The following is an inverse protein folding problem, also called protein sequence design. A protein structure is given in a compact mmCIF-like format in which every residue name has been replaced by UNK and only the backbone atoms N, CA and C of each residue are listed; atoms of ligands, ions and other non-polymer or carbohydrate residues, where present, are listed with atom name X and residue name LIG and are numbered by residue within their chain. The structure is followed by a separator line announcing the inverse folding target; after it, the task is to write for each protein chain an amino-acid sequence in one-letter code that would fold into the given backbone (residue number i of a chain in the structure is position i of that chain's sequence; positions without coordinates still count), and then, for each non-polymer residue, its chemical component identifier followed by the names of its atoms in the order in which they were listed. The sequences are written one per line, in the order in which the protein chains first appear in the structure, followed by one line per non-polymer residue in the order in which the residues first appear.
data_IF_815097588087
#
_entry.id   IF_815097588087
#
_cell.length_a   1.000
_cell.length_b   1.000
_cell.length_c   1.000
_cell.angle_alpha   90.00
_cell.angle_beta   90.00
_cell.angle_gamma   90.00
#
_symmetry.space_group_name_H-M   'P 1'
#
loop_
_entity.id
_entity.type
_entity.pdbx_description
1 polymer ?
2 non-polymer ?
3 non-polymer ?
4 non-polymer ?
5 non-polymer ?
6 water ?
#
# COMPACT_ATOMS: atom_id res chain seq x y z
N UNK A 2 -13.16 -11.48 9.05
CA UNK A 2 -14.37 -10.57 9.04
C UNK A 2 -13.96 -9.15 9.45
N UNK A 3 -14.73 -8.09 9.08
CA UNK A 3 -14.62 -6.71 9.68
C UNK A 3 -15.95 -6.31 10.27
N UNK A 4 -15.88 -5.68 11.43
CA UNK A 4 -17.05 -5.09 12.04
C UNK A 4 -17.98 -6.08 12.72
N UNK A 5 -17.53 -7.31 12.99
CA UNK A 5 -18.39 -8.30 13.62
C UNK A 5 -18.15 -8.33 15.09
N UNK A 6 -19.06 -8.95 15.83
CA UNK A 6 -18.92 -9.14 17.27
C UNK A 6 -17.48 -9.57 17.55
N UNK A 7 -16.84 -8.85 18.43
CA UNK A 7 -15.51 -9.16 18.93
C UNK A 7 -15.53 -9.84 20.29
N UNK A 8 -14.98 -11.03 20.41
CA UNK A 8 -14.80 -11.58 21.70
C UNK A 8 -13.71 -10.83 22.48
N UNK A 9 -13.69 -11.14 23.75
CA UNK A 9 -12.74 -10.63 24.68
C UNK A 9 -11.29 -11.08 24.41
N UNK A 10 -10.32 -10.18 24.63
CA UNK A 10 -8.93 -10.57 24.60
C UNK A 10 -8.62 -11.49 25.78
N UNK A 11 -7.68 -12.43 25.60
CA UNK A 11 -7.19 -13.17 26.76
C UNK A 11 -6.35 -12.32 27.69
N UNK A 12 -6.10 -12.79 28.91
CA UNK A 12 -5.09 -12.18 29.78
C UNK A 12 -3.77 -12.11 29.03
N UNK A 13 -3.09 -10.97 29.13
CA UNK A 13 -1.78 -10.77 28.54
C UNK A 13 -0.90 -9.99 29.51
N UNK A 14 0.40 -10.33 29.56
CA UNK A 14 1.35 -9.64 30.39
C UNK A 14 2.26 -8.86 29.44
N UNK A 15 2.25 -7.54 29.60
CA UNK A 15 3.10 -6.66 28.76
C UNK A 15 3.34 -5.37 29.53
N UNK A 16 4.36 -4.59 29.12
CA UNK A 16 4.66 -3.36 29.84
C UNK A 16 3.49 -2.35 29.84
N UNK A 17 3.30 -1.72 30.96
CA UNK A 17 2.27 -0.71 31.08
C UNK A 17 2.59 0.49 30.17
N UNK A 18 1.58 0.99 29.42
CA UNK A 18 1.80 2.23 28.70
C UNK A 18 2.10 3.35 29.68
N UNK A 19 2.98 4.23 29.26
CA UNK A 19 3.50 5.32 30.05
C UNK A 19 2.83 6.64 29.62
N UNK A 20 1.80 7.09 30.35
CA UNK A 20 1.02 8.25 29.92
C UNK A 20 1.88 9.54 29.80
N UNK A 21 2.84 9.68 30.71
CA UNK A 21 3.68 10.84 30.74
C UNK A 21 5.04 10.63 30.08
N UNK A 22 5.12 9.63 29.19
CA UNK A 22 6.32 9.47 28.35
C UNK A 22 5.89 9.33 26.89
N UNK A 23 6.27 10.27 26.03
CA UNK A 23 5.95 10.09 24.62
C UNK A 23 6.58 8.83 24.06
N UNK A 24 5.86 8.17 23.13
CA UNK A 24 6.41 6.93 22.53
C UNK A 24 7.51 7.24 21.49
N UNK A 25 7.44 8.41 20.88
CA UNK A 25 8.49 8.92 20.03
C UNK A 25 8.61 10.39 20.36
N UNK A 26 9.83 10.87 20.44
CA UNK A 26 10.11 12.28 20.70
C UNK A 26 10.63 12.97 19.44
N UNK A 27 10.81 12.21 18.38
CA UNK A 27 11.46 12.73 17.18
C UNK A 27 10.54 12.87 15.99
N UNK A 28 9.33 12.29 16.06
CA UNK A 28 8.40 12.26 14.94
C UNK A 28 6.96 12.49 15.42
N UNK A 29 6.14 12.91 14.49
CA UNK A 29 4.69 12.99 14.64
C UNK A 29 4.07 11.60 14.55
N UNK A 30 3.35 11.22 15.59
CA UNK A 30 2.74 9.86 15.63
C UNK A 30 1.24 9.85 15.47
N UNK A 31 0.62 11.02 15.28
CA UNK A 31 -0.81 11.09 15.00
C UNK A 31 -1.05 12.29 14.11
N UNK A 32 -1.92 12.14 13.13
CA UNK A 32 -2.23 13.27 12.24
C UNK A 32 -3.20 14.24 12.94
N UNK A 33 -3.39 15.43 12.37
CA UNK A 33 -4.34 16.37 12.99
C UNK A 33 -5.80 15.95 12.91
N UNK A 34 -6.12 14.89 12.14
CA UNK A 34 -7.44 14.31 12.14
C UNK A 34 -7.48 12.98 12.93
N UNK A 35 -6.48 12.82 13.81
CA UNK A 35 -6.46 11.73 14.79
C UNK A 35 -6.31 10.37 14.13
N UNK A 36 -5.56 10.30 13.04
CA UNK A 36 -5.16 9.00 12.45
C UNK A 36 -3.75 8.69 12.96
N UNK A 37 -3.50 7.50 13.50
CA UNK A 37 -2.14 7.13 13.86
C UNK A 37 -1.20 7.18 12.65
N UNK A 38 0.03 7.62 12.90
CA UNK A 38 1.11 7.53 11.94
C UNK A 38 2.02 6.42 12.45
N UNK A 39 2.15 5.34 11.69
CA UNK A 39 2.71 4.09 12.17
C UNK A 39 4.24 4.08 12.01
N UNK A 40 4.92 4.15 13.18
CA UNK A 40 6.37 4.09 13.31
C UNK A 40 6.69 2.99 14.31
N UNK A 41 7.89 2.42 14.20
CA UNK A 41 8.34 1.54 15.25
C UNK A 41 8.37 2.27 16.59
N UNK A 42 7.88 1.59 17.62
CA UNK A 42 7.75 2.20 18.94
C UNK A 42 6.35 2.71 19.26
N UNK A 43 5.45 2.78 18.26
CA UNK A 43 4.09 3.23 18.50
C UNK A 43 3.12 2.09 18.85
N UNK A 44 3.50 0.85 18.54
CA UNK A 44 2.56 -0.25 18.69
C UNK A 44 3.19 -1.45 19.36
N UNK A 45 2.33 -2.15 20.09
CA UNK A 45 2.61 -3.49 20.65
C UNK A 45 1.96 -4.51 19.71
N UNK A 46 2.78 -5.17 18.91
CA UNK A 46 2.27 -6.08 17.92
C UNK A 46 1.56 -7.28 18.52
N UNK A 47 1.88 -7.65 19.76
CA UNK A 47 1.20 -8.78 20.38
C UNK A 47 -0.28 -8.47 20.61
N UNK A 48 -0.57 -7.25 21.04
CA UNK A 48 -1.96 -6.86 21.28
C UNK A 48 -2.69 -6.83 19.93
N UNK A 49 -2.09 -6.19 18.93
CA UNK A 49 -2.71 -6.08 17.60
C UNK A 49 -2.91 -7.44 16.96
N UNK A 50 -1.93 -8.32 17.05
CA UNK A 50 -2.11 -9.65 16.49
C UNK A 50 -3.29 -10.36 17.14
N UNK A 51 -3.46 -10.28 18.44
CA UNK A 51 -4.62 -10.85 19.09
C UNK A 51 -5.90 -10.27 18.54
N UNK A 52 -5.99 -8.94 18.49
CA UNK A 52 -7.22 -8.32 18.01
C UNK A 52 -7.61 -8.81 16.63
N UNK A 53 -6.63 -8.83 15.71
CA UNK A 53 -6.93 -9.19 14.33
C UNK A 53 -7.10 -10.70 14.14
N UNK A 54 -6.39 -11.52 14.90
CA UNK A 54 -6.62 -12.97 14.77
C UNK A 54 -7.97 -13.36 15.33
N UNK A 55 -8.45 -12.70 16.38
CA UNK A 55 -9.78 -13.01 16.92
C UNK A 55 -10.90 -12.66 15.95
N UNK A 56 -10.64 -11.73 15.03
CA UNK A 56 -11.62 -11.34 13.99
C UNK A 56 -11.47 -12.19 12.74
N UNK A 57 -10.53 -13.13 12.76
CA UNK A 57 -10.28 -14.03 11.63
C UNK A 57 -9.97 -13.27 10.35
N UNK A 58 -9.00 -12.39 10.47
CA UNK A 58 -8.74 -11.44 9.40
C UNK A 58 -8.01 -12.07 8.23
N UNK A 59 -8.49 -11.77 7.02
CA UNK A 59 -7.80 -12.12 5.79
C UNK A 59 -7.34 -10.88 5.05
N UNK A 60 -6.08 -10.87 4.67
CA UNK A 60 -5.47 -9.75 3.98
C UNK A 60 -5.14 -10.14 2.55
N UNK A 61 -5.66 -9.40 1.60
CA UNK A 61 -5.27 -9.52 0.20
C UNK A 61 -4.11 -8.58 -0.12
N UNK A 62 -3.18 -9.04 -0.95
CA UNK A 62 -2.06 -8.24 -1.41
C UNK A 62 -2.07 -8.26 -2.90
N UNK A 63 -2.26 -7.10 -3.53
CA UNK A 63 -2.24 -6.98 -4.99
C UNK A 63 -0.89 -6.51 -5.44
N UNK A 64 -0.44 -7.07 -6.57
CA UNK A 64 0.81 -6.68 -7.18
C UNK A 64 0.71 -6.93 -8.67
N UNK A 65 1.23 -5.99 -9.44
CA UNK A 65 1.21 -6.06 -10.89
C UNK A 65 2.60 -6.37 -11.41
N UNK A 66 2.70 -7.36 -12.28
CA UNK A 66 3.97 -7.77 -12.87
C UNK A 66 3.72 -7.94 -14.37
N UNK A 67 3.85 -6.82 -15.08
CA UNK A 67 3.45 -6.74 -16.46
C UNK A 67 4.73 -6.55 -17.28
N UNK A 68 4.81 -7.28 -18.39
CA UNK A 68 5.97 -7.25 -19.28
C UNK A 68 7.22 -7.67 -18.50
N UNK A 69 8.29 -6.90 -18.51
CA UNK A 69 9.53 -7.37 -17.94
C UNK A 69 9.51 -7.43 -16.41
N UNK A 70 8.51 -6.80 -15.78
CA UNK A 70 8.46 -6.77 -14.34
C UNK A 70 8.13 -8.09 -13.69
N UNK A 71 7.82 -9.13 -14.48
CA UNK A 71 7.77 -10.48 -13.94
C UNK A 71 9.05 -10.88 -13.23
N UNK A 72 10.18 -10.30 -13.63
CA UNK A 72 11.49 -10.60 -13.03
C UNK A 72 11.53 -10.28 -11.52
N UNK A 73 10.70 -9.33 -11.07
CA UNK A 73 10.68 -8.93 -9.68
C UNK A 73 9.89 -9.83 -8.76
N UNK A 74 9.08 -10.72 -9.32
CA UNK A 74 8.14 -11.46 -8.51
C UNK A 74 8.80 -12.40 -7.52
N UNK A 75 9.86 -13.12 -7.91
CA UNK A 75 10.39 -14.13 -7.01
C UNK A 75 10.85 -13.52 -5.69
N UNK A 76 11.66 -12.46 -5.76
CA UNK A 76 12.12 -11.83 -4.52
C UNK A 76 10.97 -11.17 -3.77
N UNK A 77 10.05 -10.54 -4.49
CA UNK A 77 8.90 -9.92 -3.85
C UNK A 77 8.14 -10.94 -3.00
N UNK A 78 7.78 -12.08 -3.62
CA UNK A 78 6.94 -13.06 -2.96
C UNK A 78 7.69 -13.83 -1.87
N UNK A 79 8.97 -14.17 -2.13
CA UNK A 79 9.82 -14.83 -1.11
C UNK A 79 9.90 -14.00 0.13
N UNK A 80 10.18 -12.73 -0.05
CA UNK A 80 10.34 -11.86 1.10
C UNK A 80 9.00 -11.51 1.77
N UNK A 81 7.90 -11.47 0.99
CA UNK A 81 6.60 -11.33 1.60
C UNK A 81 6.31 -12.52 2.51
N UNK A 82 6.71 -13.73 2.09
CA UNK A 82 6.54 -14.87 2.96
C UNK A 82 7.24 -14.77 4.29
N UNK A 83 8.37 -14.08 4.32
CA UNK A 83 9.13 -13.94 5.57
C UNK A 83 8.57 -12.84 6.46
N UNK A 84 7.96 -11.81 5.86
CA UNK A 84 7.70 -10.57 6.58
C UNK A 84 6.29 -10.03 6.59
N UNK A 85 5.43 -10.47 5.65
CA UNK A 85 4.12 -9.82 5.44
C UNK A 85 3.01 -10.61 6.13
N UNK A 86 2.42 -10.05 7.18
CA UNK A 86 1.26 -10.63 7.81
C UNK A 86 1.43 -12.08 8.25
N UNK A 87 2.65 -12.44 8.67
CA UNK A 87 2.90 -13.84 9.08
C UNK A 87 2.04 -14.17 10.28
N UNK A 88 1.33 -15.32 10.17
CA UNK A 88 0.40 -15.78 11.20
C UNK A 88 -1.06 -15.51 10.87
N UNK A 89 -1.29 -14.64 9.88
CA UNK A 89 -2.64 -14.27 9.44
C UNK A 89 -2.93 -14.89 8.09
N UNK A 90 -4.22 -14.96 7.72
CA UNK A 90 -4.60 -15.44 6.39
C UNK A 90 -4.24 -14.41 5.34
N UNK A 91 -3.55 -14.86 4.29
CA UNK A 91 -3.11 -13.98 3.19
C UNK A 91 -3.54 -14.56 1.86
N UNK A 92 -3.99 -13.69 0.96
CA UNK A 92 -4.30 -14.05 -0.41
C UNK A 92 -3.54 -13.08 -1.32
N UNK A 93 -2.56 -13.60 -2.03
CA UNK A 93 -1.81 -12.81 -3.01
C UNK A 93 -2.60 -12.80 -4.31
N UNK A 94 -2.68 -11.63 -4.96
CA UNK A 94 -3.28 -11.50 -6.29
C UNK A 94 -2.22 -10.93 -7.20
N UNK A 95 -1.67 -11.78 -8.06
CA UNK A 95 -0.67 -11.38 -9.00
C UNK A 95 -1.31 -11.10 -10.34
N UNK A 96 -1.34 -9.83 -10.73
CA UNK A 96 -1.87 -9.41 -12.01
C UNK A 96 -0.74 -9.39 -13.02
N UNK A 97 -0.90 -10.11 -14.13
CA UNK A 97 0.19 -10.21 -15.11
C UNK A 97 -0.32 -10.49 -16.50
N UNK A 98 0.44 -10.06 -17.50
CA UNK A 98 0.19 -10.48 -18.88
C UNK A 98 0.84 -11.82 -19.23
N UNK A 99 1.62 -12.41 -18.33
CA UNK A 99 2.36 -13.65 -18.57
C UNK A 99 2.14 -14.64 -17.43
N UNK A 100 1.00 -15.30 -17.37
CA UNK A 100 0.88 -16.25 -16.23
C UNK A 100 1.99 -17.28 -16.12
N UNK A 101 2.45 -17.76 -17.27
CA UNK A 101 3.48 -18.79 -17.31
C UNK A 101 4.78 -18.37 -16.65
N UNK A 102 4.91 -17.07 -16.39
CA UNK A 102 6.18 -16.55 -15.91
C UNK A 102 6.11 -16.26 -14.43
N UNK A 103 4.98 -16.58 -13.76
CA UNK A 103 4.94 -16.36 -12.29
C UNK A 103 5.74 -17.47 -11.62
N UNK A 104 6.74 -17.13 -10.79
CA UNK A 104 7.57 -18.14 -10.17
C UNK A 104 6.77 -18.99 -9.19
N UNK A 105 7.20 -20.24 -9.01
CA UNK A 105 6.57 -21.15 -8.05
C UNK A 105 7.17 -20.93 -6.68
N UNK A 106 6.54 -20.07 -5.90
CA UNK A 106 7.08 -19.70 -4.58
C UNK A 106 6.32 -20.52 -3.55
N UNK A 107 7.07 -21.12 -2.62
CA UNK A 107 6.49 -21.96 -1.59
C UNK A 107 5.84 -21.07 -0.55
N UNK A 108 4.56 -21.33 -0.26
CA UNK A 108 3.81 -20.50 0.68
C UNK A 108 3.58 -21.22 2.02
N UNK A 109 3.57 -20.44 3.08
CA UNK A 109 3.20 -20.93 4.40
C UNK A 109 1.75 -21.30 4.49
N UNK A 110 1.39 -22.01 5.55
CA UNK A 110 0.02 -22.44 5.72
C UNK A 110 -0.89 -21.20 5.85
N UNK A 111 -2.10 -21.32 5.31
CA UNK A 111 -3.05 -20.24 5.40
C UNK A 111 -2.83 -19.11 4.42
N UNK A 112 -1.98 -19.32 3.44
CA UNK A 112 -1.60 -18.34 2.46
C UNK A 112 -1.82 -18.91 1.10
N UNK A 113 -2.41 -18.12 0.19
CA UNK A 113 -2.70 -18.60 -1.15
C UNK A 113 -2.37 -17.54 -2.16
N UNK A 114 -2.23 -17.94 -3.41
CA UNK A 114 -1.88 -17.06 -4.50
C UNK A 114 -2.76 -17.33 -5.69
N UNK A 115 -3.34 -16.29 -6.25
CA UNK A 115 -4.09 -16.37 -7.50
C UNK A 115 -3.39 -15.53 -8.56
N UNK A 116 -3.34 -16.03 -9.78
CA UNK A 116 -2.83 -15.31 -10.92
C UNK A 116 -3.99 -14.79 -11.73
N UNK A 117 -4.01 -13.47 -11.95
CA UNK A 117 -5.07 -12.80 -12.67
C UNK A 117 -4.48 -12.26 -13.96
N UNK A 118 -4.92 -12.77 -15.10
CA UNK A 118 -4.35 -12.34 -16.37
C UNK A 118 -5.02 -11.05 -16.83
N UNK A 119 -4.18 -10.08 -17.20
CA UNK A 119 -4.63 -8.78 -17.68
C UNK A 119 -3.80 -8.38 -18.87
N UNK A 120 -4.29 -7.38 -19.58
CA UNK A 120 -3.58 -6.84 -20.72
C UNK A 120 -2.41 -5.99 -20.32
N UNK A 121 -1.45 -5.89 -21.22
CA UNK A 121 -0.25 -5.05 -21.06
C UNK A 121 -0.32 -3.82 -21.95
N UNK A 122 -0.33 -2.65 -21.33
CA UNK A 122 -0.34 -1.40 -22.07
C UNK A 122 1.09 -1.14 -22.53
N UNK A 123 1.24 -0.40 -23.62
CA UNK A 123 2.56 -0.09 -24.16
C UNK A 123 3.43 0.81 -23.30
N UNK A 124 2.85 1.94 -22.86
CA UNK A 124 3.58 2.92 -22.07
C UNK A 124 3.59 2.49 -20.62
N UNK A 125 4.75 2.59 -19.99
CA UNK A 125 4.82 2.27 -18.55
C UNK A 125 3.84 3.13 -17.74
N UNK A 126 3.63 4.38 -18.17
CA UNK A 126 2.70 5.28 -17.48
C UNK A 126 1.31 4.68 -17.46
N UNK A 127 0.89 4.13 -18.59
CA UNK A 127 -0.40 3.50 -18.65
C UNK A 127 -0.47 2.21 -17.85
N UNK A 128 0.58 1.38 -17.93
CA UNK A 128 0.63 0.23 -17.06
C UNK A 128 0.40 0.60 -15.60
N UNK A 129 1.13 1.63 -15.14
CA UNK A 129 1.02 2.04 -13.75
C UNK A 129 -0.36 2.59 -13.44
N UNK A 130 -0.89 3.43 -14.32
CA UNK A 130 -2.19 4.07 -14.08
C UNK A 130 -3.38 3.14 -14.12
N UNK A 131 -3.32 2.16 -15.01
CA UNK A 131 -4.43 1.23 -15.20
C UNK A 131 -4.56 0.24 -14.06
N UNK A 132 -3.57 0.18 -13.16
CA UNK A 132 -3.77 -0.60 -11.93
C UNK A 132 -5.02 -0.16 -11.18
N UNK A 133 -5.34 1.13 -11.16
CA UNK A 133 -6.52 1.61 -10.42
C UNK A 133 -7.79 0.97 -11.01
N UNK A 134 -7.94 1.01 -12.34
CA UNK A 134 -9.08 0.38 -12.97
C UNK A 134 -9.13 -1.12 -12.65
N UNK A 135 -7.98 -1.78 -12.77
CA UNK A 135 -7.92 -3.23 -12.62
C UNK A 135 -8.24 -3.67 -11.18
N UNK A 136 -7.71 -2.94 -10.19
CA UNK A 136 -8.04 -3.24 -8.82
C UNK A 136 -9.52 -3.01 -8.56
N UNK A 137 -10.05 -1.90 -9.07
CA UNK A 137 -11.47 -1.64 -8.94
C UNK A 137 -12.29 -2.77 -9.59
N UNK A 138 -11.95 -3.17 -10.84
CA UNK A 138 -12.72 -4.23 -11.56
C UNK A 138 -12.74 -5.53 -10.73
N UNK A 139 -11.63 -5.85 -10.05
CA UNK A 139 -11.55 -7.09 -9.25
C UNK A 139 -12.15 -7.00 -7.85
N UNK A 140 -12.40 -5.78 -7.34
CA UNK A 140 -13.10 -5.58 -6.07
C UNK A 140 -14.56 -6.20 -6.06
N UNK A 141 -15.27 -6.39 -7.22
CA UNK A 141 -16.47 -7.31 -7.32
C UNK A 141 -16.10 -8.73 -7.74
N UNK A 142 -15.14 -8.90 -8.64
CA UNK A 142 -14.84 -10.30 -9.11
C UNK A 142 -14.43 -11.26 -7.97
N UNK A 143 -13.74 -10.72 -6.97
CA UNK A 143 -13.10 -11.59 -6.02
C UNK A 143 -12.98 -11.01 -4.63
N UNK A 144 -12.56 -9.75 -4.53
CA UNK A 144 -12.04 -9.31 -3.25
C UNK A 144 -13.08 -9.19 -2.17
N UNK A 145 -14.26 -8.70 -2.52
CA UNK A 145 -15.31 -8.56 -1.54
C UNK A 145 -15.67 -9.89 -0.86
N UNK A 146 -15.64 -11.00 -1.60
CA UNK A 146 -15.95 -12.31 -1.03
C UNK A 146 -14.75 -13.02 -0.41
N UNK A 147 -13.52 -12.59 -0.71
CA UNK A 147 -12.30 -13.33 -0.34
C UNK A 147 -11.45 -12.75 0.77
N UNK A 148 -11.46 -11.41 0.93
CA UNK A 148 -10.58 -10.78 1.90
C UNK A 148 -11.31 -9.67 2.66
N UNK A 149 -10.74 -9.30 3.83
CA UNK A 149 -11.22 -8.21 4.65
C UNK A 149 -10.56 -6.89 4.31
N UNK A 150 -9.27 -6.93 4.06
CA UNK A 150 -8.45 -5.77 3.70
C UNK A 150 -7.69 -6.03 2.46
N UNK A 151 -7.41 -4.98 1.70
CA UNK A 151 -6.53 -5.03 0.54
C UNK A 151 -5.33 -4.13 0.76
N UNK A 152 -4.15 -4.61 0.37
CA UNK A 152 -2.91 -3.88 0.38
C UNK A 152 -2.40 -3.90 -1.06
N UNK A 153 -2.11 -2.72 -1.60
CA UNK A 153 -1.82 -2.57 -3.02
C UNK A 153 -0.46 -1.95 -3.17
N UNK A 154 0.48 -2.70 -3.75
CA UNK A 154 1.88 -2.32 -3.77
C UNK A 154 2.54 -2.43 -5.14
N UNK A 155 3.64 -1.70 -5.31
CA UNK A 155 4.55 -1.91 -6.44
C UNK A 155 5.30 -3.25 -6.29
N UNK A 156 5.71 -3.83 -7.43
CA UNK A 156 6.39 -5.12 -7.44
C UNK A 156 7.91 -5.03 -7.34
N UNK A 157 8.47 -3.88 -7.71
CA UNK A 157 9.92 -3.68 -7.81
C UNK A 157 10.51 -3.38 -6.45
N UNK A 158 10.22 -4.25 -5.51
CA UNK A 158 10.38 -4.03 -4.08
C UNK A 158 10.70 -5.33 -3.38
N UNK A 159 11.19 -5.22 -2.15
CA UNK A 159 11.36 -6.42 -1.30
C UNK A 159 11.03 -6.05 0.13
N UNK A 160 10.52 -7.02 0.85
CA UNK A 160 10.34 -6.89 2.29
C UNK A 160 11.65 -7.23 3.00
N UNK A 161 12.05 -6.38 3.93
CA UNK A 161 13.22 -6.63 4.77
C UNK A 161 12.89 -6.75 6.25
N UNK A 162 11.69 -6.36 6.68
CA UNK A 162 11.32 -6.41 8.08
C UNK A 162 9.81 -6.50 8.14
N UNK A 163 9.31 -6.65 9.36
CA UNK A 163 7.90 -6.89 9.63
C UNK A 163 7.01 -5.84 8.97
N UNK A 164 6.01 -6.35 8.25
CA UNK A 164 4.86 -5.54 7.82
C UNK A 164 3.62 -6.31 8.19
N UNK A 165 2.93 -5.87 9.21
CA UNK A 165 1.83 -6.65 9.77
C UNK A 165 0.56 -5.87 10.01
N UNK A 166 -0.24 -6.40 10.93
CA UNK A 166 -1.61 -5.91 11.08
C UNK A 166 -1.68 -4.51 11.66
N UNK A 167 -0.57 -3.96 12.17
CA UNK A 167 -0.51 -2.57 12.56
C UNK A 167 -0.91 -1.63 11.41
N UNK A 168 -0.81 -2.05 10.14
CA UNK A 168 -1.19 -1.16 9.04
C UNK A 168 -2.69 -1.15 8.77
N UNK A 169 -3.43 -2.14 9.31
CA UNK A 169 -4.77 -2.36 8.85
C UNK A 169 -5.76 -1.38 9.50
N UNK A 170 -6.70 -0.90 8.68
CA UNK A 170 -7.57 0.23 9.03
C UNK A 170 -8.51 0.40 7.81
N UNK A 171 -9.57 1.21 7.94
CA UNK A 171 -10.38 1.41 6.75
C UNK A 171 -9.67 1.96 5.54
N UNK A 172 -8.75 2.92 5.72
CA UNK A 172 -8.07 3.55 4.55
C UNK A 172 -6.69 4.02 4.98
N UNK A 173 -5.66 3.56 4.29
CA UNK A 173 -4.33 4.07 4.61
C UNK A 173 -3.58 4.48 3.35
N UNK A 174 -2.71 5.48 3.57
CA UNK A 174 -1.62 5.79 2.66
C UNK A 174 -0.30 5.75 3.39
N UNK A 175 0.76 5.93 2.62
CA UNK A 175 2.13 5.80 3.10
C UNK A 175 2.92 7.01 2.75
N UNK A 176 3.68 7.57 3.68
CA UNK A 176 4.54 8.71 3.36
C UNK A 176 5.63 8.34 2.37
N UNK A 177 5.66 9.05 1.25
CA UNK A 177 6.66 8.85 0.25
C UNK A 177 8.03 9.18 0.85
N UNK A 178 9.04 8.33 0.60
CA UNK A 178 10.33 8.53 1.32
C UNK A 178 11.09 9.76 0.86
N UNK A 179 10.79 10.31 -0.31
CA UNK A 179 11.47 11.49 -0.79
C UNK A 179 10.97 12.79 -0.21
N UNK A 180 9.82 12.77 0.49
CA UNK A 180 9.12 14.02 0.85
C UNK A 180 8.67 14.10 2.29
N UNK A 181 8.98 13.13 3.13
CA UNK A 181 8.42 13.14 4.49
C UNK A 181 8.89 14.35 5.30
N UNK A 182 10.06 14.88 5.00
CA UNK A 182 10.56 16.08 5.67
C UNK A 182 10.37 17.35 4.90
N UNK A 183 9.66 17.30 3.80
CA UNK A 183 9.55 18.45 2.92
C UNK A 183 8.36 19.35 3.24
N UNK A 184 8.45 20.62 2.87
CA UNK A 184 7.32 21.53 2.97
C UNK A 184 6.37 21.25 1.82
N UNK A 185 5.09 21.56 2.04
CA UNK A 185 4.02 21.16 1.09
C UNK A 185 4.24 21.82 -0.26
N UNK A 186 4.80 23.02 -0.31
CA UNK A 186 5.06 23.66 -1.59
C UNK A 186 6.05 22.87 -2.47
N UNK A 187 6.94 22.11 -1.84
CA UNK A 187 7.95 21.24 -2.51
C UNK A 187 7.36 19.88 -2.94
N UNK A 188 6.21 19.49 -2.39
CA UNK A 188 5.57 18.26 -2.83
C UNK A 188 5.29 18.32 -4.33
N UNK A 189 5.54 17.21 -5.02
CA UNK A 189 5.33 17.13 -6.45
C UNK A 189 3.89 16.74 -6.79
N UNK A 190 2.90 17.41 -6.17
CA UNK A 190 1.51 17.25 -6.59
C UNK A 190 1.36 17.78 -7.99
N UNK A 191 0.27 17.36 -8.65
CA UNK A 191 -0.11 18.02 -9.88
C UNK A 191 -0.52 19.46 -9.59
N UNK A 192 0.05 20.40 -10.32
CA UNK A 192 -0.17 21.83 -10.07
C UNK A 192 -0.94 22.53 -11.18
N UNK A 193 -1.34 21.81 -12.24
CA UNK A 193 -2.11 22.42 -13.31
C UNK A 193 -3.59 22.31 -13.00
N UNK A 194 -4.32 23.46 -12.90
CA UNK A 194 -5.75 23.38 -12.62
C UNK A 194 -6.60 22.61 -13.63
N UNK A 195 -6.06 22.39 -14.83
CA UNK A 195 -6.77 21.65 -15.87
C UNK A 195 -6.87 20.16 -15.56
N UNK A 196 -6.07 19.65 -14.63
CA UNK A 196 -6.14 18.24 -14.23
C UNK A 196 -7.01 18.03 -13.01
N UNK A 197 -7.75 16.92 -13.03
CA UNK A 197 -8.49 16.48 -11.86
C UNK A 197 -7.63 16.27 -10.61
N UNK A 198 -6.34 16.02 -10.78
CA UNK A 198 -5.43 15.80 -9.63
C UNK A 198 -4.87 17.08 -9.03
N UNK A 199 -5.27 18.23 -9.55
CA UNK A 199 -4.72 19.51 -9.12
C UNK A 199 -4.86 19.74 -7.61
N UNK A 200 -3.75 20.13 -6.98
CA UNK A 200 -3.74 20.58 -5.59
C UNK A 200 -2.96 21.90 -5.53
N UNK A 201 -3.63 23.00 -5.06
CA UNK A 201 -2.98 24.28 -4.91
C UNK A 201 -1.79 24.24 -3.94
N UNK A 202 -0.90 25.23 -4.06
CA UNK A 202 0.30 25.33 -3.25
C UNK A 202 0.07 25.43 -1.74
N UNK A 203 -1.07 25.96 -1.35
CA UNK A 203 -1.41 26.10 0.07
C UNK A 203 -2.24 24.98 0.64
N UNK A 204 -2.39 23.87 -0.11
CA UNK A 204 -3.09 22.70 0.40
C UNK A 204 -2.18 21.48 0.39
N UNK A 205 -2.59 20.51 1.21
CA UNK A 205 -1.89 19.26 1.28
C UNK A 205 -1.45 18.95 2.70
N UNK A 206 -1.61 17.70 3.11
CA UNK A 206 -1.14 17.23 4.40
C UNK A 206 0.22 16.60 4.25
N UNK A 207 0.28 15.60 3.38
CA UNK A 207 1.45 14.75 3.14
C UNK A 207 1.58 14.47 1.67
N UNK A 208 2.74 14.01 1.26
CA UNK A 208 2.91 13.44 -0.08
C UNK A 208 2.95 11.93 0.08
N UNK A 209 1.87 11.27 -0.35
CA UNK A 209 1.73 9.82 -0.21
C UNK A 209 2.33 9.12 -1.44
N UNK A 210 2.92 7.95 -1.22
CA UNK A 210 3.50 7.21 -2.30
C UNK A 210 2.51 6.32 -3.03
N UNK A 211 2.60 6.33 -4.35
CA UNK A 211 1.76 5.41 -5.13
C UNK A 211 1.98 3.94 -4.89
N UNK A 212 3.15 3.60 -4.35
CA UNK A 212 3.61 2.23 -4.23
C UNK A 212 3.05 1.44 -3.05
N UNK A 213 2.27 2.07 -2.16
CA UNK A 213 1.78 1.35 -0.97
C UNK A 213 0.57 2.05 -0.38
N UNK A 214 -0.62 1.53 -0.66
CA UNK A 214 -1.84 2.06 -0.09
C UNK A 214 -2.78 0.87 0.17
N UNK A 215 -3.87 1.11 0.89
CA UNK A 215 -4.78 -0.01 1.14
C UNK A 215 -5.88 0.38 2.08
N UNK A 216 -6.57 -0.63 2.59
CA UNK A 216 -7.69 -0.40 3.47
C UNK A 216 -8.69 -1.53 3.40
N UNK A 217 -9.90 -1.29 3.87
CA UNK A 217 -10.96 -2.29 3.70
C UNK A 217 -11.23 -2.40 2.21
N UNK A 218 -11.84 -3.51 1.82
CA UNK A 218 -12.18 -3.68 0.41
C UNK A 218 -13.10 -2.53 -0.05
N UNK A 219 -14.07 -2.15 0.78
CA UNK A 219 -15.00 -1.08 0.41
C UNK A 219 -14.26 0.23 0.13
N UNK A 220 -13.33 0.58 1.04
CA UNK A 220 -12.59 1.83 0.88
C UNK A 220 -11.61 1.80 -0.27
N UNK A 221 -10.99 0.64 -0.50
CA UNK A 221 -10.08 0.54 -1.63
C UNK A 221 -10.85 0.59 -2.96
N UNK A 222 -12.03 -0.03 -3.01
CA UNK A 222 -12.88 0.09 -4.21
C UNK A 222 -13.19 1.55 -4.49
N UNK A 223 -13.55 2.28 -3.45
CA UNK A 223 -13.89 3.74 -3.59
C UNK A 223 -12.70 4.52 -4.15
N UNK A 224 -11.52 4.29 -3.56
CA UNK A 224 -10.34 5.01 -3.94
C UNK A 224 -9.95 4.73 -5.36
N UNK A 225 -9.88 3.45 -5.71
CA UNK A 225 -9.41 3.08 -7.01
C UNK A 225 -10.42 3.47 -8.10
N UNK A 226 -11.72 3.31 -7.87
CA UNK A 226 -12.71 3.77 -8.83
C UNK A 226 -12.62 5.29 -9.03
N UNK A 227 -12.48 6.03 -7.92
CA UNK A 227 -12.38 7.53 -8.03
C UNK A 227 -11.15 7.93 -8.81
N UNK A 228 -10.02 7.27 -8.53
CA UNK A 228 -8.79 7.65 -9.24
C UNK A 228 -8.90 7.29 -10.73
N UNK A 229 -9.44 6.11 -11.05
CA UNK A 229 -9.64 5.74 -12.45
C UNK A 229 -10.58 6.72 -13.17
N UNK A 230 -11.72 7.05 -12.54
CA UNK A 230 -12.67 7.97 -13.19
C UNK A 230 -12.01 9.32 -13.41
N UNK A 231 -11.21 9.79 -12.46
CA UNK A 231 -10.48 11.07 -12.60
C UNK A 231 -9.46 11.03 -13.73
N UNK A 232 -8.75 9.91 -13.84
CA UNK A 232 -7.80 9.74 -14.93
C UNK A 232 -8.48 9.67 -16.30
N UNK A 233 -9.70 9.16 -16.37
CA UNK A 233 -10.44 9.16 -17.63
C UNK A 233 -10.94 10.55 -17.98
N UNK A 234 -11.36 11.35 -17.00
CA UNK A 234 -11.65 12.77 -17.26
C UNK A 234 -10.40 13.48 -17.83
N UNK A 235 -9.25 13.30 -17.19
CA UNK A 235 -8.03 13.95 -17.68
C UNK A 235 -7.71 13.50 -19.11
N UNK A 236 -7.87 12.20 -19.39
CA UNK A 236 -7.57 11.70 -20.71
C UNK A 236 -8.47 12.35 -21.75
N UNK A 237 -9.76 12.49 -21.44
CA UNK A 237 -10.69 13.15 -22.37
C UNK A 237 -10.33 14.60 -22.58
N UNK A 238 -9.70 15.25 -21.62
CA UNK A 238 -9.27 16.63 -21.70
C UNK A 238 -7.83 16.80 -22.18
N UNK A 239 -7.17 15.71 -22.58
CA UNK A 239 -5.81 15.78 -23.13
C UNK A 239 -4.73 16.15 -22.16
N UNK A 240 -4.88 15.71 -20.91
CA UNK A 240 -3.86 15.99 -19.90
C UNK A 240 -3.57 14.68 -19.15
N UNK A 241 -2.30 14.51 -18.81
CA UNK A 241 -1.83 13.38 -18.00
C UNK A 241 -1.09 13.92 -16.81
N UNK A 242 -1.53 13.55 -15.60
CA UNK A 242 -0.95 14.07 -14.39
C UNK A 242 0.53 13.80 -14.30
N UNK A 243 1.23 14.72 -13.66
CA UNK A 243 2.70 14.74 -13.58
C UNK A 243 3.28 13.43 -13.04
N UNK A 244 2.67 12.88 -12.00
CA UNK A 244 3.08 11.57 -11.45
C UNK A 244 1.92 10.58 -11.52
N UNK A 245 1.12 10.69 -12.56
CA UNK A 245 0.28 9.59 -12.98
C UNK A 245 -0.65 9.19 -11.84
N UNK A 246 -0.81 7.89 -11.60
CA UNK A 246 -1.67 7.43 -10.51
C UNK A 246 -1.31 8.01 -9.15
N UNK A 247 -0.02 8.27 -8.89
CA UNK A 247 0.37 8.85 -7.59
C UNK A 247 -0.23 10.23 -7.39
N UNK A 248 -0.33 11.02 -8.46
CA UNK A 248 -0.92 12.35 -8.38
C UNK A 248 -2.39 12.25 -7.98
N UNK A 249 -3.13 11.33 -8.62
CA UNK A 249 -4.53 11.11 -8.31
C UNK A 249 -4.76 10.51 -6.91
N UNK A 250 -3.89 9.60 -6.51
CA UNK A 250 -3.93 9.08 -5.14
C UNK A 250 -3.84 10.24 -4.14
N UNK A 251 -2.87 11.13 -4.38
CA UNK A 251 -2.69 12.29 -3.48
C UNK A 251 -3.90 13.20 -3.43
N UNK A 252 -4.54 13.44 -4.57
CA UNK A 252 -5.76 14.26 -4.57
C UNK A 252 -6.86 13.54 -3.76
N UNK A 253 -7.02 12.23 -3.97
CA UNK A 253 -8.04 11.49 -3.27
C UNK A 253 -7.84 11.54 -1.76
N UNK A 254 -6.60 11.33 -1.31
CA UNK A 254 -6.33 11.26 0.13
C UNK A 254 -6.29 12.63 0.80
N UNK A 255 -6.10 13.68 0.03
CA UNK A 255 -6.33 15.04 0.57
C UNK A 255 -7.81 15.22 0.93
N UNK A 256 -8.70 14.80 0.04
CA UNK A 256 -10.14 15.06 0.19
C UNK A 256 -10.88 14.02 1.00
N UNK A 257 -10.26 12.85 1.17
CA UNK A 257 -10.80 11.69 1.94
C UNK A 257 -9.64 11.24 2.83
N UNK A 258 -9.61 11.73 4.07
CA UNK A 258 -8.40 11.58 4.87
C UNK A 258 -8.25 10.10 5.25
N UNK A 259 -7.02 9.56 5.20
CA UNK A 259 -6.80 8.17 5.63
C UNK A 259 -6.98 8.02 7.13
N UNK A 260 -7.36 6.84 7.56
CA UNK A 260 -7.56 6.54 8.98
C UNK A 260 -6.28 6.01 9.65
N UNK A 261 -5.26 5.64 8.87
CA UNK A 261 -3.89 5.53 9.36
C UNK A 261 -2.99 6.05 8.26
N UNK A 262 -1.79 6.49 8.62
CA UNK A 262 -0.75 6.86 7.68
C UNK A 262 0.48 6.03 8.06
N UNK A 263 1.10 5.38 7.10
CA UNK A 263 2.29 4.61 7.36
C UNK A 263 3.51 5.49 7.19
N UNK A 264 4.46 5.35 8.12
CA UNK A 264 5.72 6.07 8.02
C UNK A 264 6.56 5.53 6.84
N UNK A 265 7.65 6.24 6.49
CA UNK A 265 8.48 5.75 5.39
C UNK A 265 9.26 4.48 5.73
N UNK A 266 9.18 3.96 6.97
CA UNK A 266 9.66 2.61 7.21
C UNK A 266 9.04 1.63 6.19
N UNK A 267 7.80 1.90 5.79
CA UNK A 267 7.01 1.03 4.95
C UNK A 267 7.21 1.29 3.46
N UNK A 268 8.01 2.27 3.08
CA UNK A 268 8.23 2.57 1.65
C UNK A 268 9.52 3.34 1.55
N UNK A 269 10.60 2.62 1.23
CA UNK A 269 11.94 3.24 1.37
C UNK A 269 12.81 2.88 0.16
N UNK A 270 13.87 3.66 -0.06
CA UNK A 270 14.86 3.36 -1.07
C UNK A 270 16.22 3.65 -0.44
N UNK A 271 16.90 2.59 -0.02
CA UNK A 271 18.17 2.77 0.69
C UNK A 271 19.29 3.26 -0.24
N UNK A 272 19.24 2.93 -1.52
CA UNK A 272 20.26 3.38 -2.44
C UNK A 272 20.22 4.91 -2.52
N UNK A 273 19.03 5.48 -2.63
CA UNK A 273 18.86 6.91 -2.82
C UNK A 273 18.88 7.72 -1.52
N UNK A 274 18.57 7.09 -0.40
CA UNK A 274 18.31 7.81 0.83
C UNK A 274 19.03 7.29 2.07
N UNK A 275 19.74 6.16 1.97
CA UNK A 275 20.51 5.67 3.09
C UNK A 275 19.63 5.10 4.19
N UNK A 276 20.09 5.22 5.43
CA UNK A 276 19.39 4.68 6.60
C UNK A 276 19.46 5.73 7.69
N UNK A 277 18.59 6.73 7.64
CA UNK A 277 18.57 7.80 8.65
C UNK A 277 18.22 7.31 10.03
N UNK A 278 18.66 8.05 11.05
CA UNK A 278 18.37 7.71 12.44
C UNK A 278 16.87 7.61 12.74
N UNK A 279 16.08 8.43 12.07
CA UNK A 279 14.65 8.47 12.27
C UNK A 279 13.93 7.19 11.83
N UNK A 280 14.62 6.35 11.05
CA UNK A 280 14.09 5.04 10.61
C UNK A 280 14.69 3.94 11.46
N UNK A 281 13.94 3.44 12.44
CA UNK A 281 14.42 2.36 13.26
C UNK A 281 14.39 1.03 12.54
N UNK A 282 13.49 0.88 11.54
CA UNK A 282 13.36 -0.34 10.75
C UNK A 282 13.18 0.11 9.31
N UNK A 283 13.70 -0.68 8.37
CA UNK A 283 13.49 -0.51 6.91
C UNK A 283 12.70 -1.74 6.52
N UNK A 284 11.39 -1.56 6.29
CA UNK A 284 10.49 -2.71 6.15
C UNK A 284 10.24 -3.16 4.71
N UNK A 285 10.07 -2.22 3.81
CA UNK A 285 9.64 -2.51 2.44
C UNK A 285 10.39 -1.51 1.57
N UNK A 286 11.31 -2.03 0.73
CA UNK A 286 12.36 -1.26 0.08
C UNK A 286 12.45 -1.48 -1.41
N UNK A 287 12.87 -0.44 -2.13
CA UNK A 287 13.10 -0.53 -3.57
C UNK A 287 14.24 -1.49 -3.89
N UNK A 288 14.08 -2.28 -4.95
CA UNK A 288 15.18 -3.07 -5.45
C UNK A 288 15.79 -2.30 -6.62
N UNK A 289 17.11 -2.38 -6.80
CA UNK A 289 17.80 -1.78 -7.97
C UNK A 289 17.20 -2.17 -9.33
N UNK A 290 17.17 -1.21 -10.24
CA UNK A 290 16.62 -1.42 -11.56
C UNK A 290 17.12 -0.30 -12.45
N UNK A 291 17.39 -0.66 -13.70
CA UNK A 291 17.63 0.31 -14.74
C UNK A 291 16.25 0.66 -15.27
N UNK A 292 15.67 1.73 -14.74
CA UNK A 292 14.26 2.08 -15.01
C UNK A 292 13.95 2.08 -16.51
N UNK A 293 14.72 2.83 -17.27
CA UNK A 293 14.50 2.97 -18.71
C UNK A 293 14.47 1.62 -19.42
N UNK A 294 15.48 0.79 -19.14
CA UNK A 294 15.61 -0.53 -19.75
C UNK A 294 14.42 -1.44 -19.45
N UNK A 295 14.05 -1.53 -18.17
CA UNK A 295 13.06 -2.53 -17.74
C UNK A 295 11.64 -2.14 -18.13
N UNK A 296 11.42 -0.85 -18.41
CA UNK A 296 10.10 -0.32 -18.79
C UNK A 296 9.78 -0.35 -20.27
N UNK A 297 10.74 -0.81 -21.06
CA UNK A 297 10.63 -0.75 -22.51
C UNK A 297 11.08 -2.06 -23.15
X LIG B 1 8.24 1.06 -8.09
X LIG C 1 4.67 -1.95 -13.92
X LIG C 1 4.76 -3.18 -14.55
X LIG C 1 5.34 -3.24 -15.74
X LIG C 1 5.85 -2.17 -16.41
X LIG C 1 5.77 -0.93 -15.76
X LIG C 1 5.20 -0.86 -14.51
X LIG C 1 4.28 -4.18 -13.98
X LIG C 1 6.38 -2.35 -17.55
X LIG C 1 3.99 -1.89 -12.61
X LIG C 1 4.79 -2.56 -11.52
X LIG C 1 3.97 -3.12 -10.50
X LIG C 1 5.52 -1.35 -10.94
X LIG C 1 4.44 -0.29 -11.00
X LIG C 1 3.76 -0.56 -12.22
X LIG C 1 6.02 -1.58 -9.62
X LIG C 1 4.92 1.15 -10.98
X LIG C 1 5.94 1.39 -11.98
X LIG C 1 7.48 1.52 -11.50
X LIG C 1 7.71 0.72 -10.24
X LIG C 1 8.28 1.29 -12.73
X LIG C 1 7.65 3.11 -11.22
X LIG C 1 8.07 3.90 -9.87
X LIG C 1 8.70 3.03 -8.79
X LIG C 1 8.72 5.18 -10.32
X LIG C 1 6.56 4.20 -9.47
X LIG C 1 6.14 5.30 -8.67
X LIG C 1 5.16 4.71 -7.67
X LIG C 1 4.10 4.00 -8.45
X LIG C 1 3.40 4.97 -9.43
X LIG C 1 4.41 5.68 -10.34
X LIG C 1 3.78 6.83 -11.10
X LIG C 1 5.87 3.85 -6.78
X LIG C 1 3.18 3.38 -7.57
X LIG C 1 2.56 5.85 -8.66
X LIG C 1 5.49 6.23 -9.55
X LIG C 1 4.72 7.39 -12.03
X LIG D 1 7.55 9.37 -8.08
X LIG D 1 7.09 8.80 -6.89
X LIG D 1 8.40 10.59 -7.78
X LIG D 1 9.50 10.40 -6.85
X LIG D 1 7.49 11.70 -7.24
X LIG D 1 8.22 12.93 -7.03
X LIG E 1 -8.40 -3.27 15.77
X LIG E 1 -8.92 -2.52 14.67
X LIG E 1 -9.06 -4.62 15.99
X LIG E 1 -10.16 -4.60 16.92
X LIG E 1 -9.50 -5.25 14.68
X LIG E 1 -10.44 -4.43 13.97
X LIG F 1 0.71 -13.39 14.02
X LIG F 1 2.04 -13.87 14.27
X LIG F 1 -0.38 -13.87 14.98
X LIG F 1 -0.01 -13.78 16.36
X LIG F 1 -0.78 -15.31 14.71
X LIG F 1 -1.59 -15.78 15.79
X LIG G 1 -10.17 9.07 11.04
X LIG G 1 -8.81 9.46 11.26
X LIG G 1 -10.87 9.89 9.97
X LIG G 1 -12.14 9.29 9.59
X LIG G 1 -9.93 10.03 8.79
X LIG G 1 -10.72 10.04 7.66
X LIG H 1 -2.56 -24.85 3.54
X LIG H 1 -3.89 -25.46 3.46
X LIG H 1 -1.77 -25.40 4.65
X LIG H 1 -1.84 -25.29 2.33
X LIG H 1 -2.73 -23.40 3.43
X LIG I 1 -1.79 0.65 -25.71
X LIG I 1 -3.18 0.27 -25.39
X LIG I 1 -0.85 -0.32 -25.14
X LIG I 1 -1.60 0.69 -27.18
X LIG I 1 -1.54 2.02 -25.17
#
# INVERSE_FOLDING_TARGET
MAIGEFMVSLPRMVYPQPKVLTPCRKDVLVVTPWLAPIVWEGTFNIDILNEQFRLQNTTIGLTVFAIKKYVAFLKLFLETAEKHFMVGHRVHYYVFTDQPAAVPRVTLGTGRQLSVLEVRAYKRWQDVSMRRMEMISDFCERRFLSEVDYLVCVDVDMEFRDHVGVEILTPLFGTLHPGFYGSSREAFTYERRPQSQAYIPKDEGDFYYGGAFFGGSVQEVQRLTRACHQAMMVDQANGIEAVWHDESHLNKYLLRHKPTKVLSPEYLWDQQLLGWPAVLRKLRFTAVPKNHQAVRNP
MN MN
GDU N1 C2 N3 C4 C5 C6 O2 O4 C1D C2D O2D C3D C4D O4D O3D C5D O5D PA O1A O2A O3A PB O1B O2B O3B C1' C2' C3' C4' C5' C6' O2' O3' O4' O5' O6'
GOL C1 O1 C2 O2 C3 O3
GOL C1 O1 C2 O2 C3 O3
GOL C1 O1 C2 O2 C3 O3
GOL C1 O1 C2 O2 C3 O3
SO4 S O1 O2 O3 O4
SO4 S O1 O2 O3 O4
#
